data_IF_432050197723
#
_entry.id   IF_432050197723
#
_cell.length_a   1.000
_cell.length_b   1.000
_cell.length_c   1.000
_cell.angle_alpha   90.00
_cell.angle_beta   90.00
_cell.angle_gamma   90.00
#
_symmetry.space_group_name_H-M   'P 1'
#
loop_
_entity.id
_entity.type
_entity.pdbx_description
1 polymer ?
#
# COMPACT_ATOMS: atom_id res chain seq x y z
N UNK A 1 9.82 -19.02 20.94
CA UNK A 1 10.03 -18.90 19.76
C UNK A 1 10.12 -18.08 18.76
N UNK A 2 10.43 -17.69 18.21
CA UNK A 2 11.40 -16.37 16.87
C UNK A 2 11.49 -17.23 15.61
N UNK A 3 11.67 -16.57 14.34
CA UNK A 3 12.21 -16.31 13.40
C UNK A 3 12.10 -15.33 12.36
N UNK A 4 13.06 -15.07 11.49
CA UNK A 4 13.26 -13.92 10.64
C UNK A 4 11.90 -13.07 10.51
N UNK A 5 10.89 -13.78 10.04
CA UNK A 5 9.54 -13.43 9.33
C UNK A 5 8.67 -13.52 10.71
N UNK A 6 8.76 -13.39 12.03
CA UNK A 6 8.28 -13.08 13.13
C UNK A 6 8.86 -12.05 13.58
N UNK A 7 10.04 -11.55 13.52
CA UNK A 7 10.82 -10.09 13.68
C UNK A 7 10.54 -9.50 12.46
N UNK A 8 10.61 -9.55 11.82
CA UNK A 8 10.02 -8.64 10.47
C UNK A 8 8.60 -8.05 10.90
N UNK A 9 7.24 -8.85 11.17
CA UNK A 9 5.58 -8.84 11.64
C UNK A 9 6.29 -7.33 13.11
N UNK A 10 6.96 -8.02 13.78
CA UNK A 10 6.85 -7.40 14.92
C UNK A 10 7.58 -5.94 14.71
N UNK A 11 8.48 -5.53 14.18
CA UNK A 11 9.21 -4.75 13.91
C UNK A 11 9.20 -3.59 12.97
N UNK A 12 8.46 -4.02 11.78
CA UNK A 12 7.93 -3.69 10.74
C UNK A 12 6.67 -2.09 11.14
N UNK A 13 7.11 -0.93 10.56
CA UNK A 13 6.49 0.46 10.89
C UNK A 13 5.92 1.41 10.00
N UNK A 14 5.56 2.02 10.25
CA UNK A 14 4.70 3.15 8.92
C UNK A 14 5.76 3.81 9.02
N UNK A 15 6.49 4.00 7.87
CA UNK A 15 7.39 5.33 7.23
C UNK A 15 6.08 6.34 7.15
N UNK A 16 7.15 7.91 7.42
CA UNK A 16 6.30 9.06 7.13
C UNK A 16 7.37 10.35 6.88
N UNK A 17 8.90 9.64 6.17
CA UNK A 17 9.71 10.41 6.06
C UNK A 17 10.34 9.54 5.19
N UNK A 18 10.73 9.75 3.83
CA UNK A 18 11.74 9.46 3.02
C UNK A 18 12.54 10.17 2.34
N UNK A 19 13.81 9.25 1.66
CA UNK A 19 14.82 9.87 1.25
C UNK A 19 14.23 9.79 -0.49
N UNK A 20 14.95 11.09 -1.31
CA UNK A 20 14.24 11.26 -2.89
C UNK A 20 14.57 10.44 -3.59
N UNK A 21 16.23 9.44 -3.27
CA UNK A 21 16.10 8.38 -3.90
C UNK A 21 15.04 6.96 -4.08
N UNK A 22 14.76 7.08 -5.53
CA UNK A 22 14.26 5.87 -5.85
C UNK A 22 14.57 4.38 -5.39
N UNK A 23 13.93 3.46 -4.89
CA UNK A 23 14.40 2.39 -4.60
C UNK A 23 15.07 1.62 -6.08
N UNK A 24 16.00 0.26 -5.90
CA UNK A 24 15.80 -0.22 -7.42
C UNK A 24 15.24 -1.26 -7.55
N UNK A 25 14.85 -1.24 -8.70
CA UNK A 25 13.89 -2.51 -9.72
C UNK A 25 14.01 -3.91 -8.85
N UNK A 26 15.11 -4.48 -8.72
CA UNK A 26 15.33 -5.41 -7.79
C UNK A 26 14.67 -5.55 -6.33
N UNK A 27 14.54 -4.42 -5.62
CA UNK A 27 14.02 -4.04 -4.25
C UNK A 27 11.90 -4.24 -5.32
N UNK A 28 12.08 -3.54 -6.09
CA UNK A 28 10.58 -3.30 -6.12
C UNK A 28 9.71 -4.45 -6.56
N UNK A 29 10.33 -5.15 -7.57
CA UNK A 29 10.07 -6.69 -8.17
C UNK A 29 10.19 -7.61 -6.83
N UNK A 30 10.94 -7.86 -6.31
CA UNK A 30 10.72 -8.65 -5.13
C UNK A 30 9.51 -8.16 -3.74
N UNK A 31 9.45 -6.96 -3.83
CA UNK A 31 7.85 -6.57 -2.83
C UNK A 31 6.70 -6.69 -3.45
N UNK A 32 7.12 -6.67 -4.87
CA UNK A 32 5.81 -6.33 -5.75
C UNK A 32 5.42 -7.93 -6.15
N UNK A 33 6.45 -9.06 -5.76
CA UNK A 33 6.42 -10.63 -6.51
C UNK A 33 5.68 -10.79 -4.91
N UNK A 34 5.95 -10.49 -3.39
CA UNK A 34 5.05 -10.83 -2.36
C UNK A 34 3.89 -10.58 -2.32
N UNK A 35 3.68 -9.28 -2.87
CA UNK A 35 2.29 -8.67 -2.55
C UNK A 35 1.35 -9.89 -3.72
N UNK A 36 1.88 -10.06 -4.84
CA UNK A 36 0.94 -11.76 -5.83
C UNK A 36 0.87 -12.53 -4.68
N UNK A 37 1.61 -12.83 -3.72
CA UNK A 37 1.57 -14.37 -2.95
C UNK A 37 0.76 -14.22 -1.96
N UNK A 38 -0.41 -13.03 -1.85
CA UNK A 38 -0.66 -12.72 -0.65
C UNK A 38 -2.22 -14.00 -0.81
N UNK A 39 -2.94 -14.13 0.27
CA UNK A 39 -3.65 -15.34 0.01
C UNK A 39 -5.30 -14.60 -0.69
N UNK A 40 -5.84 -15.25 -1.05
CA UNK A 40 -7.16 -14.77 -1.48
C UNK A 40 -7.94 -16.01 -1.34
N UNK A 41 -9.56 -14.92 -1.43
CA UNK A 41 -10.58 -16.24 -1.17
C UNK A 41 -10.55 -17.11 -2.39
N UNK A 42 -10.78 -18.53 -2.38
CA UNK A 42 -10.92 -19.57 -3.59
C UNK A 42 -9.42 -19.48 -4.74
N UNK A 43 -8.63 -18.80 -4.09
CA UNK A 43 -7.28 -18.50 -4.83
C UNK A 43 -7.69 -17.80 -6.05
N UNK A 44 -8.53 -16.53 -6.37
CA UNK A 44 -9.40 -15.76 -7.17
C UNK A 44 -8.28 -14.88 -7.44
N UNK A 45 -7.59 -14.46 -6.83
CA UNK A 45 -6.54 -13.28 -7.33
C UNK A 45 -7.10 -11.95 -7.57
N UNK A 46 -8.13 -11.25 -6.73
CA UNK A 46 -8.66 -10.59 -7.14
C UNK A 46 -8.27 -9.13 -7.27
N UNK A 47 -6.97 -9.01 -6.43
CA UNK A 47 -6.41 -7.61 -6.72
C UNK A 47 -5.20 -7.59 -7.73
N UNK A 48 -5.29 -5.91 -7.77
CA UNK A 48 -4.23 -5.64 -8.72
C UNK A 48 -3.72 -4.44 -8.05
N UNK A 49 -2.16 -4.92 -8.27
CA UNK A 49 -1.30 -3.30 -7.98
C UNK A 49 -1.00 -2.85 -9.13
N UNK A 50 -1.16 -1.23 -8.91
CA UNK A 50 -0.46 -0.31 -10.16
C UNK A 50 0.55 0.50 -9.57
N UNK A 51 1.80 0.48 -10.20
CA UNK A 51 3.19 1.06 -9.95
C UNK A 51 2.82 2.42 -10.14
N UNK A 52 3.29 3.42 -9.79
CA UNK A 52 3.24 4.96 -10.22
C UNK A 52 4.77 5.32 -9.33
N UNK A 53 5.85 5.71 -9.91
CA UNK A 53 7.08 6.53 -9.82
C UNK A 53 6.78 7.77 -10.72
N UNK A 54 6.44 7.76 -11.90
CA UNK A 54 6.41 9.02 -12.58
C UNK A 54 5.84 9.85 -11.67
N UNK A 55 6.72 11.23 -12.19
CA UNK A 55 6.19 11.94 -10.90
C UNK A 55 5.01 13.00 -10.94
N UNK A 56 4.18 12.79 -12.61
CA UNK A 56 3.37 13.83 -12.17
C UNK A 56 2.13 13.09 -11.86
N UNK A 57 2.21 11.74 -12.12
CA UNK A 57 1.37 10.74 -12.01
C UNK A 57 1.13 10.56 -10.05
N UNK A 58 2.09 10.87 -9.68
CA UNK A 58 2.13 10.63 -8.44
C UNK A 58 2.08 12.40 -7.48
N UNK A 59 2.25 13.06 -8.00
CA UNK A 59 1.36 14.74 -7.68
C UNK A 59 -0.07 14.19 -8.12
N UNK A 60 -0.39 14.23 -9.01
CA UNK A 60 -1.86 13.88 -9.11
C UNK A 60 -2.31 13.00 -8.03
N UNK A 61 -2.11 11.92 -7.64
CA UNK A 61 -2.83 10.93 -6.57
C UNK A 61 -2.43 11.79 -5.35
N UNK A 62 -1.43 12.56 -5.43
CA UNK A 62 -0.97 13.18 -3.70
C UNK A 62 -2.23 14.26 -3.81
N UNK A 63 -2.67 15.23 -4.97
CA UNK A 63 -3.82 16.07 -5.29
C UNK A 63 -5.07 15.44 -4.65
N UNK A 64 -5.46 14.37 -5.53
CA UNK A 64 -6.64 13.28 -5.39
C UNK A 64 -7.05 13.00 -3.86
N UNK A 65 -6.07 12.47 -3.58
CA UNK A 65 -5.98 12.04 -1.86
C UNK A 65 -6.33 13.23 -0.98
N UNK A 66 -5.36 14.35 -1.27
CA UNK A 66 -5.87 15.56 -0.55
C UNK A 66 -7.03 16.17 -0.34
N UNK A 67 -7.82 16.08 -1.55
CA UNK A 67 -8.61 16.45 -1.86
C UNK A 67 -10.85 15.95 -1.22
N UNK A 68 -9.85 14.74 -1.35
CA UNK A 68 -10.81 13.89 -0.26
C UNK A 68 -10.62 13.75 1.20
N UNK A 69 -9.50 14.14 1.41
CA UNK A 69 -8.80 14.23 3.04
C UNK A 69 -9.68 15.64 3.27
N UNK A 70 -9.95 16.49 2.42
CA UNK A 70 -10.56 18.11 2.63
C UNK A 70 -8.96 18.64 3.57
N UNK A 71 -7.51 18.61 3.00
CA UNK A 71 -6.85 19.32 3.48
C UNK A 71 -5.54 19.73 2.93
N UNK A 72 -5.04 20.57 2.28
CA UNK A 72 -3.95 21.01 1.90
C UNK A 72 -2.72 20.72 2.21
N UNK A 73 -2.46 19.36 2.43
CA UNK A 73 -1.31 18.63 2.56
C UNK A 73 -0.79 17.03 1.89
N UNK A 74 0.32 17.13 1.48
CA UNK A 74 1.22 15.78 1.40
C UNK A 74 1.11 14.56 2.20
N UNK A 75 -0.57 13.95 1.64
CA UNK A 75 -0.65 12.33 2.49
C UNK A 75 0.51 11.39 1.75
N UNK A 76 0.94 11.33 0.90
CA UNK A 76 2.26 10.30 0.43
C UNK A 76 3.51 10.71 1.17
N UNK A 77 3.65 11.66 1.71
CA UNK A 77 5.21 11.92 2.43
C UNK A 77 6.34 12.51 1.57
N UNK A 78 6.09 12.56 0.61
CA UNK A 78 6.79 12.16 -0.47
C UNK A 78 7.80 11.15 -0.92
N UNK A 79 6.89 9.99 -0.63
CA UNK A 79 7.20 8.81 -1.30
C UNK A 79 7.51 9.29 -2.52
N UNK A 80 8.62 8.22 -3.08
CA UNK A 80 9.55 8.10 -4.54
C UNK A 80 8.85 7.02 -5.40
N UNK A 81 7.96 6.06 -4.60
CA UNK A 81 7.11 5.01 -5.14
C UNK A 81 5.39 5.09 -4.26
N UNK A 82 4.60 4.90 -5.22
CA UNK A 82 3.35 4.58 -4.73
C UNK A 82 3.05 3.46 -5.45
N UNK A 83 2.48 2.62 -4.62
CA UNK A 83 1.80 1.17 -4.55
C UNK A 83 0.05 1.00 -4.65
N UNK A 84 -0.67 1.44 -5.68
CA UNK A 84 -2.08 1.79 -5.78
C UNK A 84 -2.15 0.11 -5.59
N UNK A 85 -2.98 -0.46 -5.04
CA UNK A 85 -3.63 -1.37 -4.43
C UNK A 85 -5.40 -1.28 -4.97
N UNK A 86 -5.85 -2.52 -5.79
CA UNK A 86 -6.65 -1.93 -6.52
C UNK A 86 -7.90 -3.59 -6.06
N UNK A 87 -8.87 -3.90 -6.36
CA UNK A 87 -9.38 -5.29 -6.31
C UNK A 87 -10.61 -5.23 -7.39
N UNK A 88 -11.04 -6.30 -7.81
CA UNK A 88 -12.28 -6.37 -8.46
C UNK A 88 -13.50 -5.73 -7.96
N UNK A 89 -14.03 -5.27 -8.42
CA UNK A 89 -15.53 -4.66 -7.60
C UNK A 89 -16.58 -5.72 -7.09
N UNK A 90 -16.39 -7.61 -8.42
CA UNK A 90 -17.61 -7.97 -8.26
C UNK A 90 -16.87 -9.17 -7.33
N UNK A 91 -16.00 -8.81 -7.07
CA UNK A 91 -15.48 -10.08 -6.25
C UNK A 91 -16.24 -10.18 -4.94
N UNK A 92 -16.54 -11.42 -4.07
CA UNK A 92 -17.29 -11.40 -2.87
C UNK A 92 -16.18 -10.37 -1.71
N UNK A 93 -14.90 -11.21 -2.21
CA UNK A 93 -13.58 -10.36 -0.74
C UNK A 93 -13.15 -9.47 -1.10
N UNK A 94 -13.49 -8.66 -2.07
CA UNK A 94 -12.34 -7.58 -2.62
C UNK A 94 -11.49 -7.00 -1.55
N UNK A 95 -12.26 -5.89 -0.88
CA UNK A 95 -11.77 -5.42 0.38
C UNK A 95 -10.57 -6.53 0.93
N UNK A 96 -11.40 -7.70 1.84
CA UNK A 96 -10.73 -8.63 2.28
C UNK A 96 -8.82 -9.38 1.82
N UNK A 97 -9.15 -8.77 0.74
CA UNK A 97 -8.16 -9.70 -0.43
C UNK A 97 -6.91 -9.04 -0.68
N UNK A 98 -7.88 -7.00 -1.35
CA UNK A 98 -6.53 -6.39 -1.56
C UNK A 98 -5.60 -5.89 -0.49
N UNK A 99 -6.48 -5.81 1.04
CA UNK A 99 -5.81 -6.24 2.02
C UNK A 99 -5.05 -6.93 2.65
N UNK A 100 -4.83 -8.11 2.74
CA UNK A 100 -3.92 -9.13 2.42
C UNK A 100 -2.73 -8.77 1.80
N UNK A 101 -3.20 -8.14 0.39
CA UNK A 101 -1.92 -7.73 -0.43
C UNK A 101 -0.95 -5.90 -0.27
N UNK A 102 -1.83 -5.23 0.54
CA UNK A 102 -1.06 -4.67 1.01
C UNK A 102 -0.32 -4.87 2.36
N UNK A 103 -1.10 -6.30 3.08
CA UNK A 103 0.10 -6.48 4.41
C UNK A 103 1.49 -7.25 3.49
N UNK A 104 1.20 -7.86 2.86
CA UNK A 104 2.12 -8.73 1.99
C UNK A 104 3.67 -7.55 1.87
N UNK A 105 2.69 -6.54 0.78
CA UNK A 105 3.53 -5.26 0.61
C UNK A 105 4.45 -4.75 1.30
N UNK A 106 3.85 -4.61 2.37
CA UNK A 106 4.46 -3.77 3.83
C UNK A 106 5.56 -4.67 4.50
N UNK A 107 5.12 -5.70 4.66
CA UNK A 107 6.29 -6.74 5.02
C UNK A 107 7.55 -7.33 4.23
N UNK A 108 7.15 -7.20 3.02
CA UNK A 108 8.47 -7.65 2.33
C UNK A 108 9.03 -6.16 2.19
N UNK A 109 8.77 -5.25 1.90
CA UNK A 109 9.57 -3.68 2.11
C UNK A 109 10.16 -3.57 3.40
N UNK A 110 9.48 -4.22 4.18
CA UNK A 110 10.12 -3.89 5.90
C UNK A 110 11.43 -4.87 5.79
N UNK A 111 11.27 -6.45 5.13
CA UNK A 111 12.42 -7.28 4.96
C UNK A 111 13.53 -6.86 4.41
N UNK A 112 13.39 -6.32 3.42
CA UNK A 112 14.18 -5.24 2.17
C UNK A 112 14.74 -4.26 3.05
N UNK A 113 14.55 -3.88 4.07
CA UNK A 113 15.14 -2.30 4.87
C UNK A 113 14.33 -0.93 4.33
N UNK A 114 13.26 -1.36 3.78
CA UNK A 114 12.53 -0.17 3.38
C UNK A 114 11.22 0.24 3.61
N UNK A 115 11.23 1.49 3.74
CA UNK A 115 9.87 1.97 4.86
C UNK A 115 8.72 1.99 3.50
N UNK A 116 7.75 2.31 4.37
CA UNK A 116 6.15 1.54 3.73
C UNK A 116 5.28 2.47 4.81
N UNK A 117 4.35 2.34 3.79
CA UNK A 117 3.04 2.95 4.81
C UNK A 117 1.27 2.51 4.28
N UNK A 118 0.51 2.85 4.72
CA UNK A 118 -0.70 2.42 4.34
C UNK A 118 -1.33 3.97 3.79
N UNK A 119 -1.91 4.66 3.24
CA UNK A 119 -2.39 5.62 3.03
C UNK A 119 -3.92 5.29 2.25
N UNK A 120 -4.53 5.84 3.75
CA UNK A 120 -6.30 5.01 2.84
C UNK A 120 -7.09 6.24 1.64
N UNK A 121 -7.73 6.21 1.28
CA UNK A 121 -8.85 6.83 0.59
C UNK A 121 -8.96 6.45 -0.95
N UNK A 122 -8.01 5.50 -1.18
CA UNK A 122 -8.21 4.75 -2.63
C UNK A 122 -9.21 4.80 -3.30
N UNK A 123 -10.61 4.38 -2.32
CA UNK A 123 -11.81 3.94 -2.43
C UNK A 123 -12.49 5.56 -2.96
N UNK A 124 -12.83 6.46 -2.34
CA UNK A 124 -13.28 7.15 -2.48
C UNK A 124 -12.42 8.28 -3.72
N UNK A 125 -11.17 8.08 -4.27
CA UNK A 125 -10.07 8.47 -4.85
C UNK A 125 -10.63 7.82 -6.51
N UNK A 126 -10.98 6.52 -6.56
CA UNK A 126 -11.15 6.27 -7.59
C UNK A 126 -13.03 6.14 -7.73
N UNK A 127 -13.83 6.32 -6.81
CA UNK A 127 -15.18 6.32 -7.18
C UNK A 127 -15.46 7.46 -7.99
N UNK A 128 -14.34 8.95 -8.08
CA UNK A 128 -14.57 9.99 -8.69
C UNK A 128 -14.52 9.53 -10.36
N UNK A 129 -15.22 10.69 -11.05
CA UNK A 129 -14.87 10.97 -12.62
C UNK A 129 -13.34 10.82 -12.54
N UNK A 130 -12.41 11.59 -11.85
CA UNK A 130 -10.73 12.31 -12.41
C UNK A 130 -10.56 10.60 -11.91
N UNK A 131 -10.61 9.76 -11.25
CA UNK A 131 -10.34 8.30 -10.52
C UNK A 131 -9.79 7.60 -11.67
N UNK A 132 -11.55 7.37 -12.14
CA UNK A 132 -12.07 6.43 -12.96
C UNK A 132 -11.45 6.74 -14.54
N UNK A 133 -11.05 8.35 -14.82
CA UNK A 133 -10.20 8.74 -15.97
C UNK A 133 -9.11 8.45 -16.11
N UNK A 134 -8.31 8.14 -14.76
CA UNK A 134 -7.20 7.93 -14.30
C UNK A 134 -7.00 6.09 -14.64
N UNK A 135 -7.42 5.49 -14.21
CA UNK A 135 -7.88 3.88 -14.28
C UNK A 135 -7.73 3.56 -16.22
N UNK A 136 -8.87 4.56 -16.40
CA UNK A 136 -8.87 3.96 -18.25
C UNK A 136 -7.51 4.73 -18.84
N UNK A 137 -6.73 5.96 -18.23
CA UNK A 137 -5.60 5.99 -18.57
C UNK A 137 -4.14 5.38 -18.87
N UNK A 138 -4.44 4.60 -17.73
CA UNK A 138 -3.49 3.16 -17.34
C UNK A 138 -3.67 2.05 -17.79
N UNK A 139 -4.88 1.78 -19.08
CA UNK A 139 -5.77 1.14 -19.37
C UNK A 139 -5.70 -0.21 -18.54
N UNK A 140 -6.85 0.09 -17.51
CA UNK A 140 -7.23 -0.55 -16.31
C UNK A 140 -9.12 0.04 -16.69
N UNK A 141 -9.49 -1.24 -17.26
CA UNK A 141 -10.81 -1.46 -17.57
C UNK A 141 -11.58 -2.22 -16.50
N UNK A 142 -13.21 -2.11 -16.59
CA UNK A 142 -14.06 -2.79 -15.79
C UNK A 142 -14.22 -2.08 -14.00
N UNK A 143 -14.40 -2.35 -13.33
CA UNK A 143 -14.91 -1.82 -12.19
C UNK A 143 -13.89 -2.10 -11.06
N UNK A 144 -13.58 -1.60 -10.40
CA UNK A 144 -12.58 -2.13 -9.49
C UNK A 144 -12.74 -0.85 -8.38
N UNK A 145 -12.18 -1.35 -6.67
CA UNK A 145 -12.32 -0.53 -5.61
C UNK A 145 -11.19 -0.38 -5.22
N UNK A 146 -11.05 0.78 -4.65
CA UNK A 146 -9.54 1.50 -4.72
C UNK A 146 -9.78 0.56 -2.74
N UNK A 147 -8.08 -0.27 -3.10
CA UNK A 147 -8.28 -0.83 -1.42
C UNK A 147 -7.03 0.37 -0.90
N UNK A 148 -6.09 0.65 -1.22
CA UNK A 148 -4.89 1.97 -0.70
C UNK A 148 -3.72 2.25 -1.21
N UNK A 149 -3.37 3.02 -1.12
CA UNK A 149 -1.79 3.15 -1.29
C UNK A 149 -0.40 2.81 -0.41
N UNK A 150 0.25 1.92 -0.67
CA UNK A 150 1.35 1.41 -0.29
C UNK A 150 2.46 2.31 -0.93
N UNK A 151 2.81 3.45 0.12
CA UNK A 151 3.78 3.99 -0.55
C UNK A 151 5.46 3.98 0.17
N UNK A 152 6.22 3.80 -0.63
CA UNK A 152 7.36 3.03 -0.51
C UNK A 152 8.61 4.01 -1.19
N UNK A 153 9.53 3.65 -0.29
CA UNK A 153 10.76 4.10 -0.86
C UNK A 153 11.73 4.00 0.53
N UNK A 154 12.91 4.73 0.54
CA UNK A 154 14.12 4.78 1.60
C UNK A 154 13.81 5.44 2.93
N UNK A 155 13.78 5.08 3.72
CA UNK A 155 13.35 5.95 5.04
C UNK A 155 14.10 6.62 5.21
N UNK A 156 13.93 8.03 5.63
CA UNK A 156 14.78 8.71 6.11
C UNK A 156 15.44 9.20 7.65
N UNK A 157 14.41 8.70 8.74
CA UNK A 157 14.28 8.86 9.96
C UNK A 157 13.99 7.05 10.15
N UNK A 158 14.57 6.53 11.45
CA UNK A 158 14.67 5.71 12.06
C UNK A 158 12.61 5.58 12.58
N UNK A 159 12.80 4.12 12.61
CA UNK A 159 10.85 3.99 12.76
C UNK A 159 10.78 4.33 14.45
N UNK A 160 9.80 4.79 14.72
CA UNK A 160 9.47 4.80 16.32
C UNK A 160 9.27 3.18 16.89
N UNK A 161 9.20 3.32 18.32
CA UNK A 161 9.27 1.93 18.22
C UNK A 161 7.46 1.60 18.58
N UNK A 162 7.22 0.51 18.42
CA UNK A 162 5.95 0.13 18.47
C UNK A 162 5.51 0.32 19.75
N UNK A 163 4.15 0.45 19.55
CA UNK A 163 3.26 1.01 21.37
C UNK A 163 3.13 -0.53 21.93
N UNK A 164 2.91 -0.29 22.98
CA UNK A 164 2.03 -1.55 23.51
C UNK A 164 1.06 -1.99 23.55
N UNK A 165 0.86 -3.36 23.34
CA UNK A 165 -0.18 -3.83 22.75
C UNK A 165 -0.59 -4.16 23.74
N UNK A 166 -2.38 -3.95 24.11
CA UNK A 166 -3.49 -4.17 24.36
C UNK A 166 -3.88 -5.31 25.27
N UNK A 167 -3.74 -5.02 26.82
CA UNK A 167 -3.93 -6.79 27.10
C UNK A 167 -5.22 -7.64 26.79
N UNK A 168 -6.17 -7.18 26.14
CA UNK A 168 -7.17 -7.77 26.06
C UNK A 168 -7.25 -7.94 24.52
N UNK A 169 -6.25 -7.84 23.87
CA UNK A 169 -6.25 -7.97 22.86
C UNK A 169 -6.53 -9.33 22.32
N UNK A 170 -6.30 -10.65 23.00
CA UNK A 170 -6.45 -11.84 22.17
C UNK A 170 -7.65 -12.27 23.81
N UNK A 171 -8.63 -13.01 23.38
CA UNK A 171 -9.46 -14.02 24.02
C UNK A 171 -9.13 -14.91 23.86
N UNK A 172 -8.91 -16.28 25.24
CA UNK A 172 -8.87 -17.62 24.87
C UNK A 172 -10.00 -17.93 25.74
N UNK A 173 -10.65 -18.58 24.91
CA UNK A 173 -12.07 -19.54 25.17
C UNK A 173 -11.68 -20.88 25.31
#
# INVERSE_FOLDING_TARGET
MTNETLETIKNRRSCRAYKPEQITNEELDAVLEAGTYAASAMGRQSAKIVVVQDATARAQLTRMNAAVMGRDTDPMYGAPTILVVLADAHAPNAVPDGSLVMGNLMLAAASLGLGSCWINRAKEEFETEEGKALLRQWGIEGDWVGIGHCILGYPAADPKPAAPRKPDYIVKV
#
